data_IF_015929666090
#
_entry.id   IF_015929666090
#
_cell.length_a   1.000
_cell.length_b   1.000
_cell.length_c   1.000
_cell.angle_alpha   90.00
_cell.angle_beta   90.00
_cell.angle_gamma   90.00
#
_symmetry.space_group_name_H-M   'P 1'
#
loop_
_entity.id
_entity.type
_entity.pdbx_description
1 polymer ?
#
# COMPACT_ATOMS: atom_id res chain seq x y z
N UNK A 1 -0.14 4.27 9.35
CA UNK A 1 -0.83 3.25 8.53
C UNK A 1 -2.62 3.22 8.51
N UNK A 2 -2.69 2.80 6.88
CA UNK A 2 -4.15 2.73 6.57
C UNK A 2 -5.02 1.55 6.17
N UNK A 3 -6.10 1.06 6.11
CA UNK A 3 -6.67 0.24 5.51
C UNK A 3 -6.70 0.62 4.07
N UNK A 4 -6.84 -0.64 3.28
CA UNK A 4 -7.05 -0.34 1.71
C UNK A 4 -8.29 0.31 1.11
N UNK A 5 -9.24 0.21 1.76
CA UNK A 5 -10.15 1.22 1.26
C UNK A 5 -9.36 2.98 0.86
N UNK A 6 -8.70 3.29 2.05
CA UNK A 6 -7.81 4.81 1.97
C UNK A 6 -6.81 4.99 0.77
N UNK A 7 -6.79 3.49 -0.15
CA UNK A 7 -5.92 4.01 -1.01
C UNK A 7 -6.21 4.66 -2.53
N UNK A 8 -7.34 5.77 -2.42
CA UNK A 8 -7.43 6.53 -3.07
C UNK A 8 -6.57 7.79 -3.14
N UNK A 9 -6.15 8.61 -3.97
CA UNK A 9 -5.86 9.64 -4.26
C UNK A 9 -5.76 10.73 -3.64
N UNK A 10 -7.30 11.49 -3.26
CA UNK A 10 -7.66 12.63 -2.32
C UNK A 10 -7.42 12.23 -1.09
N UNK A 11 -7.91 11.29 -0.41
CA UNK A 11 -7.08 10.80 1.14
C UNK A 11 -5.43 11.05 1.03
N UNK A 12 -4.69 9.99 0.16
CA UNK A 12 -3.27 10.00 0.57
C UNK A 12 -2.69 11.66 -0.01
N UNK A 13 -3.47 12.62 -1.21
CA UNK A 13 -2.68 13.94 -1.30
C UNK A 13 -3.00 14.21 0.06
N UNK A 14 -4.51 14.67 0.57
CA UNK A 14 -4.04 15.34 1.99
C UNK A 14 -3.26 14.64 3.13
N UNK A 15 -3.19 13.60 3.20
CA UNK A 15 -2.13 13.09 4.48
C UNK A 15 -0.77 13.47 3.93
N UNK A 16 -0.36 13.78 2.70
CA UNK A 16 0.85 13.87 2.22
C UNK A 16 1.25 15.44 2.64
N UNK A 17 0.32 16.48 2.24
CA UNK A 17 -0.01 17.63 2.33
C UNK A 17 0.24 18.31 3.76
N UNK A 18 -0.08 16.96 4.64
CA UNK A 18 -0.03 17.60 6.01
C UNK A 18 1.41 17.07 6.42
N UNK A 19 2.57 16.34 5.61
CA UNK A 19 3.68 16.32 5.88
C UNK A 19 3.78 14.43 6.60
N UNK A 20 2.58 13.83 6.14
CA UNK A 20 3.06 12.32 6.55
C UNK A 20 3.05 11.60 5.55
N UNK A 21 3.37 10.56 5.73
CA UNK A 21 3.43 9.22 4.40
C UNK A 21 2.71 8.14 4.93
N UNK A 22 2.26 7.23 4.13
CA UNK A 22 0.98 6.43 4.23
C UNK A 22 1.29 5.31 3.77
N UNK A 23 1.35 4.18 4.53
CA UNK A 23 1.57 2.55 4.01
C UNK A 23 0.49 2.18 4.33
N UNK A 24 0.17 1.60 3.15
CA UNK A 24 -1.30 0.66 3.12
C UNK A 24 -1.11 -0.49 1.96
N UNK A 25 -2.21 -0.78 1.56
CA UNK A 25 -2.32 -2.30 0.46
C UNK A 25 -3.05 -1.55 -0.49
N UNK A 26 -3.16 -1.82 -1.87
CA UNK A 26 -3.19 -1.70 -3.23
C UNK A 26 -4.45 -2.98 -3.49
N UNK A 27 -5.58 -2.63 -4.07
CA UNK A 27 -6.19 -3.94 -4.44
C UNK A 27 -4.97 -4.36 -6.00
N UNK A 28 -5.83 -5.94 -5.75
CA UNK A 28 -4.86 -7.06 -6.39
C UNK A 28 -5.04 -6.65 -8.18
N UNK A 29 -5.30 -5.62 -8.63
CA UNK A 29 -5.89 -5.17 -9.97
C UNK A 29 -5.08 -4.11 -10.37
N UNK A 30 -4.42 -3.38 -9.03
CA UNK A 30 -4.34 -1.94 -9.35
C UNK A 30 -2.96 -1.89 -10.27
N UNK A 31 -3.54 -0.92 -11.41
CA UNK A 31 -2.34 -0.46 -12.55
C UNK A 31 -1.32 0.32 -11.99
N UNK A 32 -0.23 -0.64 -12.08
CA UNK A 32 1.39 0.00 -11.69
C UNK A 32 2.27 0.12 -13.12
N UNK A 33 2.99 0.51 -12.83
CA UNK A 33 4.02 0.48 -14.07
C UNK A 33 5.66 1.13 -13.22
N UNK A 34 6.42 0.02 -14.21
CA UNK A 34 8.07 0.33 -13.45
C UNK A 34 8.05 1.78 -13.96
N UNK A 35 9.13 2.44 -13.68
CA UNK A 35 10.05 3.85 -13.32
C UNK A 35 10.63 3.76 -14.88
N UNK A 36 10.40 4.93 -15.27
CA UNK A 36 11.22 4.96 -16.87
C UNK A 36 12.65 5.17 -16.51
N UNK A 37 13.39 3.99 -17.30
CA UNK A 37 14.61 4.71 -16.90
C UNK A 37 15.16 4.64 -18.23
N UNK A 38 15.00 5.40 -19.37
CA UNK A 38 15.52 5.60 -20.28
C UNK A 38 15.47 7.09 -20.90
N UNK A 39 15.94 7.18 -21.69
CA UNK A 39 16.40 8.70 -21.82
C UNK A 39 15.18 9.49 -22.24
N UNK A 40 15.17 11.06 -22.02
CA UNK A 40 13.77 11.67 -22.69
C UNK A 40 13.63 11.80 -24.01
N UNK A 41 12.64 12.03 -24.29
CA UNK A 41 12.47 11.27 -26.03
C UNK A 41 12.26 13.16 -26.55
N UNK A 42 13.08 14.05 -25.39
CA UNK A 42 13.38 15.07 -26.74
C UNK A 42 12.29 15.99 -26.88
N UNK A 43 10.90 15.57 -26.97
CA UNK A 43 9.86 16.17 -27.43
C UNK A 43 9.27 17.42 -26.49
N UNK A 44 8.62 18.41 -26.72
CA UNK A 44 8.18 19.28 -26.02
C UNK A 44 7.31 18.69 -24.93
N UNK A 45 6.72 18.87 -23.54
CA UNK A 45 6.45 18.71 -22.40
C UNK A 45 6.81 18.08 -21.09
N UNK A 46 5.95 17.58 -20.62
CA UNK A 46 6.44 16.62 -19.13
C UNK A 46 6.82 15.63 -19.51
N UNK A 47 8.23 15.14 -19.07
CA UNK A 47 8.68 14.03 -19.26
C UNK A 47 8.46 12.72 -18.93
N UNK A 48 8.74 11.94 -19.75
CA UNK A 48 8.12 10.41 -19.62
C UNK A 48 8.73 9.73 -18.16
N UNK A 49 7.22 9.64 -17.48
CA UNK A 49 7.81 8.68 -15.95
C UNK A 49 7.52 7.67 -15.74
N UNK A 50 6.51 7.00 -17.23
CA UNK A 50 5.91 5.69 -16.86
C UNK A 50 6.58 5.15 -17.29
N UNK A 51 7.08 3.74 -17.60
CA UNK A 51 7.98 2.50 -18.08
C UNK A 51 6.71 1.67 -18.79
N UNK A 52 7.22 0.38 -18.42
CA UNK A 52 5.90 -0.73 -19.16
C UNK A 52 5.05 -1.21 -17.69
N UNK A 53 4.21 -1.88 -18.56
CA UNK A 53 3.07 -1.47 -17.26
C UNK A 53 3.42 -3.31 -16.45
N UNK A 54 3.61 -3.23 -14.88
CA UNK A 54 4.35 -4.53 -14.60
C UNK A 54 3.18 -5.63 -14.08
N UNK A 55 3.61 -6.53 -14.89
CA UNK A 55 2.81 -8.02 -14.83
C UNK A 55 3.17 -8.45 -13.56
N UNK A 56 2.12 -8.88 -12.96
CA UNK A 56 2.00 -8.58 -10.93
C UNK A 56 2.50 -10.62 -11.47
N UNK A 57 2.04 -11.09 -12.32
CA UNK A 57 2.28 -12.46 -12.62
C UNK A 57 3.77 -12.78 -13.19
N UNK A 58 4.22 -11.99 -13.92
CA UNK A 58 5.91 -12.04 -14.39
C UNK A 58 6.21 -11.31 -14.13
N UNK A 59 6.99 -11.12 -12.84
CA UNK A 59 7.45 -9.87 -11.98
C UNK A 59 9.42 -9.56 -13.14
N UNK A 60 9.60 -8.81 -13.36
CA UNK A 60 10.79 -8.71 -14.02
C UNK A 60 11.38 -8.44 -12.90
N UNK A 61 12.52 -9.35 -12.56
CA UNK A 61 13.25 -9.75 -11.03
C UNK A 61 14.57 -8.83 -11.21
N UNK A 62 15.03 -8.35 -11.99
CA UNK A 62 16.43 -7.68 -12.20
C UNK A 62 15.87 -6.12 -11.97
N UNK A 63 14.49 -5.91 -12.00
CA UNK A 63 14.16 -4.30 -11.62
C UNK A 63 13.38 -4.41 -10.00
N UNK A 64 13.27 -5.29 -9.42
CA UNK A 64 13.37 -5.41 -7.94
C UNK A 64 14.17 -6.01 -6.95
N UNK A 65 13.81 -6.20 -5.58
CA UNK A 65 14.67 -6.90 -4.49
C UNK A 65 13.59 -8.05 -4.35
N UNK A 66 14.28 -9.64 -3.82
CA UNK A 66 13.35 -10.31 -3.28
C UNK A 66 13.83 -9.98 -2.07
N UNK A 67 12.89 -10.00 -1.25
CA UNK A 67 12.42 -9.60 0.27
C UNK A 67 13.04 -11.36 1.10
N UNK A 68 14.04 -11.59 2.04
CA UNK A 68 13.52 -12.65 3.04
C UNK A 68 12.62 -12.16 4.29
N UNK A 69 11.54 -13.05 3.87
CA UNK A 69 9.95 -13.04 5.39
C UNK A 69 10.78 -13.59 6.35
N UNK A 70 11.31 -13.75 6.51
CA UNK A 70 12.08 -14.77 7.62
C UNK A 70 11.33 -16.54 8.06
N UNK A 71 10.20 -16.17 9.24
CA UNK A 71 9.01 -16.79 9.37
C UNK A 71 7.55 -16.74 8.65
N UNK A 72 7.62 -15.82 8.05
CA UNK A 72 6.48 -15.19 7.21
C UNK A 72 6.45 -15.80 5.54
N UNK A 73 5.67 -16.79 5.52
CA UNK A 73 5.12 -17.52 4.23
C UNK A 73 4.84 -16.81 2.85
N UNK A 74 5.52 -17.73 2.05
CA UNK A 74 5.21 -17.00 0.44
C UNK A 74 6.39 -16.50 0.12
N UNK A 75 6.33 -15.44 -0.82
CA UNK A 75 7.56 -14.67 -1.35
C UNK A 75 6.87 -13.61 -1.43
N UNK A 76 7.98 -12.61 -1.18
CA UNK A 76 7.81 -11.23 -1.82
C UNK A 76 8.97 -10.21 -2.45
N UNK A 77 8.48 -9.39 -3.19
CA UNK A 77 9.18 -8.62 -3.92
C UNK A 77 9.29 -7.28 -3.59
N UNK A 78 10.56 -6.62 -3.33
CA UNK A 78 10.43 -4.73 -3.36
C UNK A 78 10.62 -4.60 -4.46
N UNK A 79 10.14 -2.97 -4.81
CA UNK A 79 10.08 -2.25 -5.71
C UNK A 79 9.60 -0.97 -6.11
N UNK A 80 10.22 0.01 -6.51
CA UNK A 80 10.11 1.36 -7.14
C UNK A 80 8.70 0.98 -8.04
N UNK A 81 7.34 1.41 -7.89
CA UNK A 81 6.68 1.53 -9.23
C UNK A 81 5.41 2.83 -8.98
N UNK A 82 5.68 3.28 -10.35
CA UNK A 82 4.30 4.43 -10.42
C UNK A 82 2.89 3.44 -10.56
N UNK A 83 1.98 4.52 -9.65
CA UNK A 83 1.11 4.21 -9.33
C UNK A 83 -0.03 4.86 -10.54
N UNK A 84 -0.88 4.16 -11.03
CA UNK A 84 -2.04 5.28 -11.65
C UNK A 84 -2.90 5.73 -11.26
N UNK A 85 -3.86 4.92 -10.24
CA UNK A 85 -4.72 5.45 -9.50
C UNK A 85 -4.10 6.54 -7.93
N UNK A 86 -3.30 6.72 -8.01
CA UNK A 86 -2.53 7.36 -7.09
C UNK A 86 -1.84 8.27 -7.40
N UNK A 87 -1.42 8.32 -9.32
CA UNK A 87 -1.04 9.27 -9.42
C UNK A 87 0.95 9.72 -9.42
N UNK A 88 1.36 8.70 -8.82
CA UNK A 88 2.46 8.63 -8.35
C UNK A 88 3.44 7.51 -7.97
N UNK A 89 4.97 7.83 -7.78
CA UNK A 89 5.85 6.76 -7.40
C UNK A 89 5.38 6.22 -5.95
N UNK A 90 5.58 4.99 -5.79
CA UNK A 90 5.49 4.32 -4.38
C UNK A 90 6.70 3.36 -3.92
N UNK A 91 6.93 2.86 -2.81
CA UNK A 91 7.65 1.64 -2.94
C UNK A 91 6.88 1.07 -2.39
N UNK A 92 6.96 -0.36 -3.54
CA UNK A 92 6.23 -1.44 -3.47
C UNK A 92 6.49 -2.33 -3.29
N UNK A 93 5.44 -3.45 -2.61
CA UNK A 93 5.89 -4.68 -1.92
C UNK A 93 4.86 -5.62 -2.51
N UNK A 94 4.72 -6.76 -3.70
CA UNK A 94 4.03 -7.75 -4.02
C UNK A 94 4.62 -8.61 -3.42
N UNK A 95 3.49 -9.52 -2.40
CA UNK A 95 3.69 -10.24 -1.30
C UNK A 95 3.10 -11.77 -1.89
N UNK A 96 3.43 -12.55 -2.31
CA UNK A 96 3.00 -14.01 -2.77
C UNK A 96 2.78 -15.24 -1.94
N UNK A 97 1.24 -15.10 -1.79
CA UNK A 97 1.54 -16.53 -0.67
C UNK A 97 1.18 -17.55 -1.13
N UNK A 98 1.76 -18.40 -0.34
CA UNK A 98 1.85 -20.12 -0.94
C UNK A 98 0.60 -20.52 -1.77
N UNK A 99 -0.72 -20.31 -1.73
CA UNK A 99 -1.83 -20.47 -2.27
C UNK A 99 -1.92 -19.49 -3.47
N UNK A 100 -0.80 -18.71 -4.17
CA UNK A 100 -1.07 -18.20 -5.51
C UNK A 100 -1.85 -16.91 -5.36
N UNK A 101 -2.24 -16.81 -4.19
CA UNK A 101 -2.93 -14.93 -3.64
C UNK A 101 -1.83 -14.01 -3.59
N UNK A 102 -2.23 -13.12 -4.51
CA UNK A 102 -1.38 -11.81 -4.38
C UNK A 102 -1.62 -10.41 -3.45
N UNK A 103 -0.76 -9.75 -3.06
CA UNK A 103 -1.17 -8.91 -1.86
C UNK A 103 -0.24 -7.85 -2.44
N UNK A 104 -0.59 -6.67 -2.35
CA UNK A 104 0.27 -5.64 -3.07
C UNK A 104 0.22 -4.44 -1.85
N UNK A 105 1.68 -4.28 -1.10
CA UNK A 105 1.22 -3.22 0.05
C UNK A 105 2.48 -2.34 -0.88
N UNK A 106 2.22 -0.87 -0.67
CA UNK A 106 2.74 0.14 -0.50
C UNK A 106 3.29 1.33 0.55
N UNK A 107 4.46 1.78 0.48
CA UNK A 107 4.44 3.43 0.70
C UNK A 107 4.64 4.86 -0.17
N UNK A 108 4.11 5.69 0.20
CA UNK A 108 4.19 6.64 -0.30
C UNK A 108 5.63 7.57 0.11
N UNK A 109 6.13 6.70 0.81
CA UNK A 109 7.75 7.25 1.09
C UNK A 109 8.68 6.24 0.22
N UNK A 110 9.03 7.08 -0.95
CA UNK A 110 9.46 6.04 -1.69
C UNK A 110 11.14 5.64 -1.46
N UNK A 111 11.63 6.12 -0.26
CA UNK A 111 12.65 5.41 0.11
C UNK A 111 12.79 4.58 1.23
N UNK A 112 11.29 4.36 1.60
CA UNK A 112 11.08 3.21 2.68
C UNK A 112 11.33 1.81 1.96
N UNK A 113 11.90 1.39 2.69
CA UNK A 113 12.34 -0.73 2.16
C UNK A 113 11.30 -1.43 2.32
N UNK A 114 11.36 -2.43 1.48
CA UNK A 114 10.28 -3.19 1.44
C UNK A 114 9.92 -4.31 2.65
N UNK A 115 11.25 -4.46 3.34
CA UNK A 115 10.50 -5.05 4.87
C UNK A 115 9.96 -4.03 5.69
N UNK A 116 9.94 -2.85 5.66
CA UNK A 116 9.67 -1.55 6.11
C UNK A 116 7.78 -1.42 5.98
N UNK A 117 8.28 -0.90 4.09
CA UNK A 117 6.29 -1.36 4.24
C UNK A 117 5.29 -2.45 4.67
N UNK A 118 6.38 -3.64 4.79
CA UNK A 118 5.58 -4.89 5.02
C UNK A 118 5.44 -4.91 6.71
N UNK A 119 6.51 -4.73 7.53
CA UNK A 119 6.25 -4.41 8.99
C UNK A 119 5.52 -3.35 9.57
N UNK A 120 5.13 -2.14 9.08
CA UNK A 120 4.31 -1.09 9.33
C UNK A 120 3.11 -1.50 8.89
N UNK A 121 2.70 -2.29 7.64
CA UNK A 121 1.65 -2.54 7.35
C UNK A 121 0.99 -3.65 8.50
N UNK A 122 1.76 -4.77 8.97
CA UNK A 122 1.39 -5.57 9.87
C UNK A 122 0.84 -5.02 11.29
N UNK A 123 1.28 -3.85 11.59
CA UNK A 123 0.74 -3.29 12.50
C UNK A 123 -0.59 -2.71 12.81
N UNK A 124 -1.37 -2.84 11.56
CA UNK A 124 -2.42 -2.11 10.97
C UNK A 124 -3.09 -2.90 11.98
N UNK A 125 -3.12 -3.76 12.46
CA UNK A 125 -4.32 -5.08 12.80
C UNK A 125 -4.45 -4.70 14.58
N UNK A 126 -3.32 -4.29 15.23
CA UNK A 126 -3.59 -3.18 16.68
C UNK A 126 -5.26 -2.38 16.98
N UNK A 127 -5.30 -1.75 15.23
CA UNK A 127 -6.73 -1.06 15.81
C UNK A 127 -7.85 -2.15 15.97
N UNK A 128 -7.88 -3.39 15.67
CA UNK A 128 -8.54 -4.34 15.20
C UNK A 128 -9.02 -4.36 17.07
N UNK A 129 -7.87 -4.81 17.91
CA UNK A 129 -8.18 -5.08 19.14
C UNK A 129 -8.65 -3.97 19.67
N UNK A 130 -8.59 -2.68 19.53
CA UNK A 130 -9.36 -1.52 19.58
C UNK A 130 -11.07 -1.87 19.78
N UNK A 131 -10.90 -1.89 18.72
CA UNK A 131 -12.60 -1.83 18.42
C UNK A 131 -13.52 -3.28 18.86
N UNK A 132 -12.56 -4.09 18.81
CA UNK A 132 -13.35 -5.49 19.57
C UNK A 132 -13.20 -4.87 20.96
N UNK A 133 -12.30 -4.83 21.73
CA UNK A 133 -12.46 -3.99 22.99
C UNK A 133 -13.33 -3.30 23.70
N UNK A 134 -13.26 -2.16 22.81
CA UNK A 134 -14.21 -0.59 22.70
C UNK A 134 -16.02 -1.53 22.82
N UNK A 135 -16.13 -2.22 21.69
CA UNK A 135 -17.49 -3.16 21.80
C UNK A 135 -18.07 -4.19 22.88
N UNK A 136 -16.46 -5.31 23.35
CA UNK A 136 -16.45 -6.24 24.46
C UNK A 136 -16.95 -6.20 25.55
N UNK A 137 -15.89 -5.26 26.07
CA UNK A 137 -15.10 -5.16 27.60
C UNK A 137 -15.75 -3.29 27.68
N UNK A 138 -16.22 -2.61 26.84
CA UNK A 138 -16.24 -1.33 27.42
C UNK A 138 -17.97 -1.29 26.84
N UNK A 139 -19.18 -2.27 26.31
CA UNK A 139 -20.06 -1.70 25.82
C UNK A 139 -20.25 -0.85 24.67
N UNK A 140 -19.57 -0.36 23.77
CA UNK A 140 -20.10 0.62 23.04
C UNK A 140 -20.92 0.43 22.13
N UNK A 141 -21.42 -1.44 22.35
CA UNK A 141 -22.55 -1.77 21.12
C UNK A 141 -23.65 -1.71 22.38
N UNK A 142 -23.84 -1.71 23.82
CA UNK A 142 -24.51 -2.03 24.52
C UNK A 142 -25.66 -1.09 25.02
N UNK A 143 -25.57 0.23 24.53
CA UNK A 143 -26.32 1.37 24.53
C UNK A 143 -27.71 1.03 24.06
N UNK A 144 -28.65 1.09 25.01
CA UNK A 144 -30.30 1.22 24.84
C UNK A 144 -30.86 2.46 24.50
N UNK A 145 -29.94 3.74 24.41
CA UNK A 145 -30.72 5.09 24.27
C UNK A 145 -31.02 4.98 22.65
N UNK A 146 -32.34 5.95 23.01
CA UNK A 146 -33.18 5.82 21.51
C UNK A 146 -33.42 7.74 21.20
N UNK A 147 -32.33 8.13 21.97
CA UNK A 147 -32.10 9.37 20.83
C UNK A 147 -30.93 9.44 20.79
N UNK A 148 -30.42 10.05 19.32
CA UNK A 148 -29.18 10.24 18.79
C UNK A 148 -28.16 10.54 19.74
N UNK A 149 -28.28 11.91 20.37
CA UNK A 149 -27.69 12.56 21.13
C UNK A 149 -27.16 12.06 22.88
N UNK A 150 -27.63 10.92 22.41
CA UNK A 150 -27.25 10.16 24.05
C UNK A 150 -26.42 8.76 23.45
N UNK A 151 -25.90 8.52 22.08
CA UNK A 151 -25.30 7.64 21.62
C UNK A 151 -23.90 8.04 21.52
#
# INVERSE_FOLDING_TARGET
>A
VADSAFSKRPFIDKVMKMGFHVVSRLRHDAALFYIWDGEPTGKPGRPRVKGDKIDVRNIDISKGNELDLGETKGTAYALKAWCKSLHRVVSLVIHELPNGVRRLYFSTDESMSGRDVMEYYTTRFQEEFCFRDAKQFLGLTDCQARDKRKL
#
